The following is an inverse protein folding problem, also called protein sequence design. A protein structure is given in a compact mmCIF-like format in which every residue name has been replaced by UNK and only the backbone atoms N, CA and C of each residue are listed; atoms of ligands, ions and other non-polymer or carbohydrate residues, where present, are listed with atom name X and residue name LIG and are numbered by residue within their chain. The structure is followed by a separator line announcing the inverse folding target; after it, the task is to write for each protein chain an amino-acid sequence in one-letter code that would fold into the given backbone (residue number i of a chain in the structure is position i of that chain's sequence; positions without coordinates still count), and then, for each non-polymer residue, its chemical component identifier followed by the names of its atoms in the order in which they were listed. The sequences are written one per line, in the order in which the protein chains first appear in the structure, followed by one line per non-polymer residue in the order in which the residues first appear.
data_IF_106653750683
#
_entry.id   IF_106653750683
#
_cell.length_a   1.000
_cell.length_b   1.000
_cell.length_c   1.000
_cell.angle_alpha   90.00
_cell.angle_beta   90.00
_cell.angle_gamma   90.00
#
_symmetry.space_group_name_H-M   'P 1'
#
loop_
_entity.id
_entity.type
_entity.pdbx_description
1 polymer ?
#
# COMPACT_ATOMS: atom_id res chain seq x y z
N UNK A 1 -32.64 12.07 -47.85
CA UNK A 1 -32.45 11.22 -47.35
C UNK A 1 -31.33 11.15 -46.46
N UNK A 2 -32.48 10.51 -45.00
CA UNK A 2 -32.04 10.84 -43.51
C UNK A 2 -32.04 9.19 -43.28
N UNK A 3 -30.85 8.70 -43.55
CA UNK A 3 -29.46 7.76 -42.59
C UNK A 3 -29.57 7.78 -41.39
N UNK A 4 -30.31 7.50 -40.58
CA UNK A 4 -29.85 7.59 -39.11
C UNK A 4 -29.54 6.14 -38.38
N UNK A 5 -28.23 5.97 -38.67
CA UNK A 5 -27.78 4.71 -38.39
C UNK A 5 -28.18 4.37 -36.53
N UNK A 6 -29.33 3.52 -36.21
CA UNK A 6 -29.45 2.96 -35.19
C UNK A 6 -28.56 2.27 -34.16
N UNK A 7 -28.06 3.24 -33.60
CA UNK A 7 -26.78 2.51 -32.40
C UNK A 7 -27.52 1.60 -31.70
N UNK A 8 -26.73 0.64 -31.76
CA UNK A 8 -26.87 -0.97 -31.04
C UNK A 8 -26.27 -0.38 -29.33
N UNK A 9 -27.26 0.05 -28.74
CA UNK A 9 -27.07 -0.16 -27.19
C UNK A 9 -26.87 -1.59 -26.65
N UNK A 10 -25.60 -2.40 -26.72
CA UNK A 10 -25.28 -3.31 -26.04
C UNK A 10 -26.04 -3.81 -25.02
N UNK A 11 -27.16 -4.29 -24.82
CA UNK A 11 -28.20 -5.24 -23.52
C UNK A 11 -27.05 -5.63 -22.52
N UNK A 12 -27.56 -4.58 -21.45
CA UNK A 12 -26.64 -4.69 -20.57
C UNK A 12 -26.96 -6.54 -19.84
N UNK A 13 -26.01 -7.16 -19.66
CA UNK A 13 -26.46 -8.27 -19.67
C UNK A 13 -26.18 -8.43 -17.93
N UNK A 14 -27.56 -8.81 -17.32
CA UNK A 14 -27.78 -8.49 -15.74
C UNK A 14 -27.78 -10.13 -15.44
N UNK A 15 -27.29 -10.74 -14.32
CA UNK A 15 -26.96 -12.05 -14.07
C UNK A 15 -27.42 -11.99 -12.50
N UNK A 16 -28.30 -12.53 -11.73
CA UNK A 16 -28.78 -13.05 -10.50
C UNK A 16 -28.31 -14.25 -9.99
N UNK A 17 -27.19 -14.01 -9.18
CA UNK A 17 -26.59 -15.05 -8.73
C UNK A 17 -26.58 -14.94 -7.02
N UNK A 18 -26.75 -16.53 -6.53
CA UNK A 18 -27.11 -16.68 -5.08
C UNK A 18 -25.68 -16.94 -4.64
N UNK A 19 -25.45 -16.32 -3.27
CA UNK A 19 -23.99 -16.30 -2.90
C UNK A 19 -24.15 -16.42 -1.10
N UNK A 20 -23.74 -17.37 -0.44
CA UNK A 20 -24.41 -17.66 1.04
C UNK A 20 -25.48 -17.82 1.27
N UNK A 21 -26.71 -17.83 0.44
CA UNK A 21 -28.11 -17.51 0.77
C UNK A 21 -28.42 -16.09 0.64
N UNK A 22 -27.61 -15.44 -0.01
CA UNK A 22 -27.60 -13.72 -0.66
C UNK A 22 -27.93 -13.61 -2.33
N UNK A 23 -28.80 -12.96 -2.32
CA UNK A 23 -28.72 -12.48 -4.08
C UNK A 23 -28.57 -11.47 -3.84
N UNK A 24 -27.72 -11.51 -5.60
CA UNK A 24 -26.69 -10.66 -5.92
C UNK A 24 -27.14 -10.28 -7.46
N UNK A 25 -27.48 -8.83 -8.00
CA UNK A 25 -27.58 -9.08 -9.64
C UNK A 25 -25.89 -8.38 -9.94
N UNK A 26 -25.23 -9.18 -10.18
CA UNK A 26 -24.31 -9.06 -11.18
C UNK A 26 -24.81 -8.42 -12.46
N UNK A 27 -23.42 -7.29 -12.75
CA UNK A 27 -24.00 -6.51 -14.47
C UNK A 27 -22.93 -6.32 -14.91
N UNK A 28 -22.99 -5.78 -16.35
CA UNK A 28 -21.84 -5.60 -17.35
C UNK A 28 -20.75 -6.55 -16.78
N UNK A 29 -20.48 -8.06 -16.99
CA UNK A 29 -19.49 -8.83 -16.94
C UNK A 29 -18.35 -8.28 -17.69
N UNK A 30 -19.41 -8.60 -19.39
CA UNK A 30 -17.71 -8.56 -20.23
C UNK A 30 -17.01 -7.01 -20.07
N UNK A 31 -17.39 -6.00 -19.45
CA UNK A 31 -16.94 -4.74 -19.37
C UNK A 31 -15.49 -5.38 -18.78
N UNK A 32 -14.85 -4.18 -19.81
CA UNK A 32 -12.85 -4.99 -19.47
C UNK A 32 -12.70 -3.36 -19.02
N UNK A 33 -12.13 -3.86 -17.66
CA UNK A 33 -11.58 -2.92 -16.74
C UNK A 33 -9.73 -2.64 -16.43
N UNK A 34 -9.20 -3.38 -16.91
CA UNK A 34 -7.83 -3.65 -17.52
C UNK A 34 -7.59 -3.97 -19.70
N UNK A 35 -7.69 -2.59 -20.36
CA UNK A 35 -7.43 -2.68 -21.24
C UNK A 35 -6.26 -3.53 -21.62
N UNK A 36 -5.16 -3.25 -21.20
CA UNK A 36 -3.81 -3.49 -21.62
C UNK A 36 -3.55 -5.40 -21.84
N UNK A 37 -4.37 -6.19 -20.92
CA UNK A 37 -4.68 -7.25 -20.63
C UNK A 37 -5.96 -7.65 -21.29
N UNK A 38 -6.98 -7.51 -21.93
CA UNK A 38 -8.45 -7.65 -22.33
C UNK A 38 -9.56 -8.21 -20.63
N UNK A 39 -8.11 -7.43 -19.75
CA UNK A 39 -8.82 -8.22 -18.07
C UNK A 39 -10.62 -7.62 -17.88
N UNK A 40 -11.89 -8.53 -17.63
CA UNK A 40 -13.01 -8.10 -17.57
C UNK A 40 -13.35 -7.59 -16.41
N UNK A 41 -14.94 -7.70 -16.06
CA UNK A 41 -15.39 -7.23 -14.66
C UNK A 41 -15.71 -8.68 -14.20
N UNK A 42 -16.15 -9.44 -15.13
CA UNK A 42 -16.45 -11.15 -14.94
C UNK A 42 -15.39 -11.46 -14.23
N UNK A 43 -13.59 -11.59 -15.04
CA UNK A 43 -12.58 -11.99 -14.19
C UNK A 43 -12.21 -11.35 -13.12
N UNK A 44 -12.63 -10.07 -12.71
CA UNK A 44 -11.87 -9.16 -10.98
C UNK A 44 -12.94 -10.41 -10.44
N UNK A 45 -14.54 -11.16 -10.70
CA UNK A 45 -15.57 -11.03 -9.49
C UNK A 45 -14.90 -12.70 -9.31
N UNK A 46 -14.41 -13.33 -10.48
CA UNK A 46 -13.79 -14.59 -10.57
C UNK A 46 -12.99 -14.33 -9.59
N UNK A 47 -11.81 -13.64 -9.63
CA UNK A 47 -10.97 -13.64 -8.71
C UNK A 47 -10.72 -13.54 -7.50
N UNK A 48 -11.65 -12.55 -7.19
CA UNK A 48 -12.18 -12.19 -5.63
C UNK A 48 -13.14 -13.29 -5.11
N UNK A 49 -13.64 -13.77 -5.89
CA UNK A 49 -14.23 -15.32 -5.04
C UNK A 49 -13.80 -16.25 -4.98
N UNK A 50 -12.61 -16.61 -6.04
CA UNK A 50 -11.53 -17.35 -5.84
C UNK A 50 -10.94 -17.27 -4.74
N UNK A 51 -10.12 -16.08 -4.65
CA UNK A 51 -8.93 -15.70 -3.42
C UNK A 51 -9.01 -15.96 -2.37
N UNK A 52 -11.16 -16.01 -1.91
CA UNK A 52 -11.64 -14.88 -0.65
C UNK A 52 -11.19 -15.90 0.54
N UNK A 53 -11.24 -17.55 0.37
CA UNK A 53 -11.40 -18.51 1.47
C UNK A 53 -9.53 -17.92 2.33
N UNK A 54 -8.56 -17.14 1.62
CA UNK A 54 -7.39 -16.35 1.96
C UNK A 54 -7.20 -14.65 2.41
N UNK A 55 -8.20 -14.28 1.35
CA UNK A 55 -7.86 -13.01 1.81
C UNK A 55 -9.19 -12.02 2.92
N UNK A 56 -10.28 -13.05 2.54
CA UNK A 56 -11.07 -12.50 3.85
C UNK A 56 -11.20 -12.79 5.27
N UNK A 57 -10.05 -13.96 5.71
CA UNK A 57 -9.29 -13.16 6.84
C UNK A 57 -8.75 -12.09 7.28
N UNK A 58 -7.80 -11.69 6.10
CA UNK A 58 -7.43 -10.13 6.54
C UNK A 58 -8.29 -9.14 6.06
N UNK A 59 -9.59 -9.11 5.57
CA UNK A 59 -10.24 -8.14 5.67
C UNK A 59 -11.20 -7.93 6.75
N UNK A 60 -11.58 -9.18 7.83
CA UNK A 60 -12.82 -9.26 8.93
C UNK A 60 -12.73 -8.21 9.61
N UNK A 61 -13.62 -7.73 10.35
CA UNK A 61 -13.79 -6.61 11.12
C UNK A 61 -13.08 -5.42 10.91
N UNK A 62 -12.08 -5.08 9.66
CA UNK A 62 -11.58 -4.10 9.52
C UNK A 62 -12.53 -3.19 8.88
N UNK A 63 -12.45 -1.61 8.80
CA UNK A 63 -12.57 -0.54 8.17
C UNK A 63 -12.02 -0.80 6.03
N UNK A 64 -12.75 -0.82 5.68
CA UNK A 64 -13.03 -0.64 4.51
C UNK A 64 -12.87 0.59 3.84
N UNK A 65 -11.77 1.17 3.02
CA UNK A 65 -12.04 2.24 2.24
C UNK A 65 -11.59 1.58 0.60
N UNK A 66 -12.65 1.13 -0.06
CA UNK A 66 -13.42 1.01 -1.41
C UNK A 66 -12.43 2.21 -1.80
N UNK A 67 -11.71 1.42 -3.75
CA UNK A 67 -10.69 2.61 -4.42
C UNK A 67 -11.28 1.91 -5.74
N UNK A 68 -12.62 2.42 -6.25
CA UNK A 68 -13.81 1.96 -7.13
C UNK A 68 -12.88 2.30 -9.14
N UNK A 69 -13.16 2.00 -9.56
CA UNK A 69 -12.66 2.33 -11.15
C UNK A 69 -14.07 1.95 -12.02
N UNK A 70 -15.00 2.31 -12.08
CA UNK A 70 -16.29 2.36 -12.69
C UNK A 70 -16.05 1.75 -13.99
N UNK A 71 -14.60 2.96 -14.75
CA UNK A 71 -14.79 2.66 -15.72
C UNK A 71 -13.11 2.35 -16.24
N UNK A 72 -12.65 1.27 -15.74
CA UNK A 72 -11.29 0.49 -15.76
C UNK A 72 -9.99 1.33 -15.37
N UNK A 73 -9.23 0.85 -15.45
CA UNK A 73 -7.71 1.65 -14.52
C UNK A 73 -7.18 2.60 -15.73
N UNK A 74 -7.78 2.64 -16.87
CA UNK A 74 -7.37 4.15 -17.69
C UNK A 74 -8.55 5.16 -16.78
N UNK A 75 -9.89 4.60 -16.66
CA UNK A 75 -10.55 5.98 -16.21
C UNK A 75 -10.34 6.85 -15.13
N UNK A 76 -11.17 7.64 -14.39
CA UNK A 76 -11.29 8.38 -13.23
C UNK A 76 -11.54 6.77 -11.98
N UNK A 77 -11.17 6.87 -11.05
CA UNK A 77 -10.99 6.39 -9.92
C UNK A 77 -11.30 7.24 -8.50
N UNK A 78 -12.57 6.79 -7.67
CA UNK A 78 -12.34 7.58 -6.17
C UNK A 78 -12.29 6.73 -5.00
N UNK A 79 -11.70 7.13 -4.02
CA UNK A 79 -12.08 6.55 -2.74
C UNK A 79 -13.41 6.74 -1.96
N UNK A 80 -13.86 5.53 -1.51
CA UNK A 80 -14.86 5.30 -1.04
C UNK A 80 -14.66 5.18 0.71
N UNK A 81 -14.81 5.75 1.22
CA UNK A 81 -14.51 5.88 2.78
C UNK A 81 -15.63 5.20 3.16
N UNK A 82 -16.75 6.05 3.26
CA UNK A 82 -18.38 6.30 3.29
C UNK A 82 -19.00 4.88 2.27
N UNK A 83 -19.68 3.72 3.19
CA UNK A 83 -20.69 2.92 2.74
C UNK A 83 -21.52 3.35 2.03
N UNK A 84 -21.56 2.83 0.66
CA UNK A 84 -22.62 3.03 -0.06
C UNK A 84 -24.37 3.43 0.79
N UNK A 85 -25.02 4.31 0.81
CA UNK A 85 -26.40 4.91 1.45
C UNK A 85 -27.08 2.94 0.96
N UNK A 86 -27.14 3.26 -0.60
CA UNK A 86 -28.32 1.95 -1.39
C UNK A 86 -27.11 0.31 -1.20
N UNK A 87 -26.72 0.21 -0.31
CA UNK A 87 -26.20 -1.05 -0.18
C UNK A 87 -27.24 -2.00 0.29
N UNK A 88 -26.94 -3.30 -0.08
CA UNK A 88 -27.85 -4.47 0.55
C UNK A 88 -27.74 -4.46 2.23
N UNK A 89 -29.07 -4.72 2.75
CA UNK A 89 -29.03 -4.19 4.48
C UNK A 89 -27.79 -5.61 4.82
N UNK A 90 -27.53 -6.84 4.18
CA UNK A 90 -27.08 -7.81 4.64
C UNK A 90 -25.43 -7.42 4.76
N UNK A 91 -24.99 -6.09 3.85
CA UNK A 91 -23.59 -5.42 4.16
C UNK A 91 -23.42 -4.85 5.50
N UNK A 92 -22.66 -5.28 6.16
CA UNK A 92 -22.09 -5.10 7.63
C UNK A 92 -21.49 -3.36 7.48
N UNK A 93 -21.51 -2.45 8.43
CA UNK A 93 -21.00 -1.45 8.37
C UNK A 93 -19.85 -1.40 9.87
N UNK A 94 -18.85 -0.40 9.87
CA UNK A 94 -18.38 0.29 11.31
C UNK A 94 -19.07 1.83 11.49
N UNK A 95 -18.86 1.89 12.62
CA UNK A 95 -19.01 3.80 12.28
C UNK A 95 -17.38 4.30 12.45
N UNK A 96 -16.63 4.86 12.28
CA UNK A 96 -15.06 5.72 12.56
C UNK A 96 -15.20 6.76 12.61
N UNK A 97 -15.06 8.18 13.42
CA UNK A 97 -15.19 8.98 13.41
C UNK A 97 -13.97 9.90 12.34
N UNK A 98 -14.53 10.39 12.27
CA UNK A 98 -13.65 11.53 10.65
C UNK A 98 -13.40 13.02 11.10
N UNK A 99 -12.12 13.21 11.99
CA UNK A 99 -11.88 14.02 12.36
C UNK A 99 -11.44 15.79 11.00
N UNK A 100 -11.15 15.06 10.05
CA UNK A 100 -11.68 15.96 8.81
C UNK A 100 -13.06 16.24 8.45
N UNK A 101 -13.41 15.34 8.66
CA UNK A 101 -14.87 15.63 8.20
C UNK A 101 -15.94 16.26 9.16
N UNK A 102 -16.10 15.97 10.58
CA UNK A 102 -16.04 16.61 11.60
C UNK A 102 -17.39 15.38 11.56
N UNK A 103 -17.59 14.50 11.88
CA UNK A 103 -18.66 13.32 11.27
C UNK A 103 -18.62 11.98 11.48
N UNK A 104 -19.05 11.44 12.00
CA UNK A 104 -18.92 9.69 12.14
C UNK A 104 -19.12 9.37 10.43
N UNK A 105 -18.36 8.35 10.06
CA UNK A 105 -18.73 7.82 8.70
C UNK A 105 -18.77 5.77 8.75
N UNK A 106 -19.67 5.60 8.26
CA UNK A 106 -19.64 3.98 7.97
C UNK A 106 -19.19 3.69 7.31
N UNK A 107 -18.02 2.64 7.65
CA UNK A 107 -17.36 1.89 6.79
C UNK A 107 -17.73 0.63 6.49
N UNK A 108 -17.70 0.10 5.16
CA UNK A 108 -18.50 -1.30 5.02
C UNK A 108 -17.20 -2.55 5.61
N UNK A 109 -17.76 -3.00 6.10
CA UNK A 109 -16.97 -4.27 6.30
C UNK A 109 -17.05 -5.85 5.86
N UNK A 110 -16.05 -6.03 4.90
CA UNK A 110 -15.90 -6.97 4.23
C UNK A 110 -15.35 -8.33 4.95
N UNK A 111 -17.32 -9.45 5.44
CA UNK A 111 -17.08 -10.12 6.10
C UNK A 111 -16.71 -10.84 5.75
N UNK A 112 -17.68 -11.56 4.66
CA UNK A 112 -17.78 -12.81 3.61
C UNK A 112 -18.08 -12.81 2.37
N UNK A 113 -17.72 -13.66 1.76
CA UNK A 113 -17.60 -13.73 0.03
C UNK A 113 -18.87 -13.03 -0.93
N UNK A 114 -20.07 -13.04 -0.18
CA UNK A 114 -20.98 -12.08 -1.07
C UNK A 114 -20.27 -10.66 -0.84
N UNK A 115 -20.50 -10.25 0.18
CA UNK A 115 -19.88 -8.65 0.64
C UNK A 115 -18.55 -8.65 -0.68
N UNK A 116 -17.77 -9.22 -0.79
CA UNK A 116 -16.60 -9.56 -1.69
C UNK A 116 -17.25 -9.36 -2.82
N UNK A 117 -18.20 -10.29 -3.13
CA UNK A 117 -17.97 -9.94 -4.88
C UNK A 117 -19.13 -8.69 -5.10
N UNK A 118 -20.10 -8.90 -4.24
CA UNK A 118 -20.60 -7.16 -4.20
C UNK A 118 -20.08 -5.68 -4.40
N UNK A 119 -18.69 -5.77 -3.78
CA UNK A 119 -17.85 -4.87 -4.06
C UNK A 119 -16.64 -4.54 -5.23
N UNK A 120 -16.70 -6.08 -5.42
CA UNK A 120 -15.86 -6.38 -6.91
C UNK A 120 -16.86 -5.83 -8.14
N UNK A 121 -17.97 -6.20 -8.14
CA UNK A 121 -19.33 -5.44 -8.49
C UNK A 121 -19.56 -3.89 -8.77
N UNK A 122 -19.08 -3.46 -7.82
CA UNK A 122 -19.09 -1.78 -7.98
C UNK A 122 -18.28 -1.15 -8.13
N UNK A 123 -16.99 -2.20 -9.07
CA UNK A 123 -15.83 -2.08 -9.58
C UNK A 123 -14.91 -1.58 -8.95
N UNK A 124 -14.82 -2.17 -7.53
CA UNK A 124 -14.01 -1.74 -6.23
C UNK A 124 -12.35 -2.82 -6.72
N UNK A 125 -11.55 -2.13 -6.84
CA UNK A 125 -10.29 -3.35 -8.04
C UNK A 125 -9.58 -3.17 -6.60
N UNK A 126 -8.98 -2.17 -5.88
CA UNK A 126 -8.38 -2.23 -4.64
C UNK A 126 -8.72 -2.00 -3.22
N UNK A 127 -8.69 -3.12 -2.67
CA UNK A 127 -9.18 -3.12 -1.05
C UNK A 127 -8.05 -2.37 -0.07
N UNK A 128 -8.65 -1.37 0.46
CA UNK A 128 -7.93 -0.79 1.65
C UNK A 128 -8.51 -1.06 2.91
N UNK A 129 -8.05 -2.05 3.60
CA UNK A 129 -8.36 -2.10 4.95
C UNK A 129 -7.64 -1.08 6.02
N UNK A 130 -8.04 -0.97 7.40
CA UNK A 130 -7.61 -0.01 8.51
C UNK A 130 -6.72 -0.87 8.78
N UNK A 131 -5.66 -0.98 9.62
CA UNK A 131 -4.46 -1.22 10.43
C UNK A 131 -4.99 -1.83 11.91
N UNK A 132 -5.95 -1.79 12.16
CA UNK A 132 -6.98 -1.81 13.39
C UNK A 132 -8.53 -2.40 12.69
N UNK A 133 -8.96 -2.93 13.74
CA UNK A 133 -10.38 -3.75 13.65
C UNK A 133 -11.19 -2.39 13.86
N UNK A 134 -12.16 -2.44 13.51
CA UNK A 134 -13.67 -1.52 13.33
C UNK A 134 -14.15 -1.12 15.06
N UNK A 135 -13.80 -2.45 15.49
CA UNK A 135 -14.36 -2.18 17.42
C UNK A 135 -13.41 -1.45 18.02
N UNK A 136 -12.17 -1.36 17.68
CA UNK A 136 -10.93 -0.51 18.14
C UNK A 136 -10.33 0.23 17.72
N UNK A 137 -10.94 0.95 16.92
CA UNK A 137 -10.29 1.48 15.82
C UNK A 137 -8.47 2.25 16.41
N UNK A 138 -8.76 2.73 17.31
CA UNK A 138 -7.34 3.22 17.62
C UNK A 138 -6.23 2.41 18.27
N UNK A 139 -6.47 1.04 17.98
CA UNK A 139 -5.65 0.04 18.33
C UNK A 139 -5.30 -1.00 16.49
N UNK A 140 -4.13 -0.80 16.62
CA UNK A 140 -3.66 -1.11 15.19
C UNK A 140 -3.08 -2.95 15.34
N UNK A 141 -4.03 -3.86 14.39
CA UNK A 141 -3.51 -5.21 15.15
C UNK A 141 -1.77 -5.73 14.71
N UNK A 142 -1.20 -4.84 13.83
CA UNK A 142 0.21 -4.85 13.25
C UNK A 142 0.84 -2.87 12.92
N UNK A 143 1.92 -3.14 13.35
CA UNK A 143 2.95 -2.29 12.74
C UNK A 143 3.25 -1.68 11.41
N UNK A 144 3.35 -1.44 10.29
CA UNK A 144 3.46 -1.52 8.90
C UNK A 144 4.91 -0.58 8.09
N UNK A 145 5.70 -0.73 7.40
CA UNK A 145 6.73 -0.42 6.87
C UNK A 145 6.31 -0.35 5.03
N UNK A 146 6.10 0.32 4.44
CA UNK A 146 5.84 0.89 3.06
C UNK A 146 6.71 1.55 2.20
N UNK A 147 7.80 0.09 1.77
CA UNK A 147 9.21 1.05 1.11
C UNK A 147 8.64 1.30 -0.37
N UNK A 148 9.01 2.67 -0.33
CA UNK A 148 8.23 3.32 -1.87
C UNK A 148 9.35 3.76 -2.17
N UNK A 149 9.67 3.01 -3.63
CA UNK A 149 11.30 3.58 -4.44
C UNK A 149 10.92 4.85 -5.58
N UNK A 150 11.93 5.62 -5.15
CA UNK A 150 12.40 7.02 -5.99
C UNK A 150 13.08 6.56 -7.16
N UNK A 151 12.40 6.77 -8.60
CA UNK A 151 12.86 6.45 -9.67
C UNK A 151 14.89 7.38 -9.89
N UNK A 152 15.35 6.53 -10.08
CA UNK A 152 15.55 5.14 -10.69
C UNK A 152 15.35 3.87 -10.03
N UNK A 153 15.20 4.00 -8.85
CA UNK A 153 15.31 2.52 -7.69
C UNK A 153 14.00 2.29 -7.90
N UNK A 154 14.17 1.10 -7.74
CA UNK A 154 12.42 -0.25 -8.42
C UNK A 154 12.32 -0.91 -6.73
N UNK A 155 11.67 -1.80 -6.67
CA UNK A 155 11.28 -3.34 -5.66
C UNK A 155 12.51 -3.47 -5.29
N UNK A 156 14.06 -4.08 -6.34
CA UNK A 156 15.14 -4.22 -5.71
C UNK A 156 15.27 -3.75 -4.67
N UNK A 157 15.81 -1.93 -4.40
CA UNK A 157 16.15 -1.30 -3.70
C UNK A 157 15.45 -1.58 -2.36
N UNK A 158 13.84 -1.61 -2.62
CA UNK A 158 13.41 -2.48 -1.19
C UNK A 158 13.34 -3.59 -0.96
N UNK A 159 13.92 -4.41 -1.32
CA UNK A 159 14.23 -5.83 -1.12
C UNK A 159 15.48 -5.51 -0.20
N UNK A 160 16.58 -4.81 -0.43
CA UNK A 160 17.84 -4.33 0.38
C UNK A 160 16.92 -3.68 1.64
N UNK A 161 16.38 -2.71 1.61
CA UNK A 161 15.98 -1.93 2.98
C UNK A 161 15.35 -2.48 3.54
N UNK A 162 14.22 -3.90 3.28
CA UNK A 162 13.46 -4.72 3.68
C UNK A 162 13.97 -5.74 4.40
N UNK A 163 15.18 -6.47 4.31
CA UNK A 163 15.99 -7.25 4.89
C UNK A 163 16.79 -6.13 5.94
N UNK A 164 16.72 -5.20 5.72
CA UNK A 164 17.74 -4.49 7.13
C UNK A 164 16.18 -4.16 8.32
N UNK A 165 14.80 -3.85 7.65
CA UNK A 165 14.32 -3.82 8.41
C UNK A 165 13.87 -5.42 9.23
N UNK A 166 13.45 -6.43 8.41
CA UNK A 166 13.76 -7.55 9.28
C UNK A 166 14.76 -7.88 10.07
N UNK A 167 15.74 -7.27 9.69
CA UNK A 167 16.88 -7.61 10.92
C UNK A 167 16.85 -6.59 12.27
N UNK A 168 16.56 -5.54 11.98
CA UNK A 168 16.18 -4.85 13.15
C UNK A 168 15.14 -5.48 14.00
N UNK A 169 13.68 -6.08 13.32
CA UNK A 169 12.79 -6.53 14.50
C UNK A 169 13.20 -7.99 14.91
N UNK A 170 14.07 -8.70 14.16
CA UNK A 170 14.91 -9.89 14.47
C UNK A 170 15.38 -9.57 15.71
N UNK A 171 16.03 -8.97 15.71
CA UNK A 171 17.15 -8.76 17.19
C UNK A 171 16.63 -7.96 18.06
N UNK A 172 15.39 -7.43 18.14
CA UNK A 172 14.22 -7.54 18.94
C UNK A 172 13.42 -8.29 19.74
N UNK A 173 13.19 -9.07 18.72
CA UNK A 173 13.00 -10.86 18.65
C UNK A 173 11.60 -10.66 18.55
N UNK A 174 11.60 -10.11 17.17
CA UNK A 174 10.05 -10.15 16.58
C UNK A 174 10.42 -10.36 14.89
N UNK A 175 9.21 -11.16 14.54
CA UNK A 175 8.86 -11.77 13.69
C UNK A 175 8.12 -10.53 12.34
N UNK A 176 8.27 -10.64 11.01
CA UNK A 176 7.94 -9.95 10.01
C UNK A 176 7.51 -10.68 9.07
N UNK A 177 6.69 -10.16 8.52
CA UNK A 177 5.85 -10.99 6.71
C UNK A 177 6.31 -9.58 5.81
N UNK A 178 6.62 -10.39 4.26
CA UNK A 178 7.12 -9.11 3.40
C UNK A 178 5.88 -9.76 2.49
N UNK A 179 5.59 -8.57 2.10
CA UNK A 179 4.75 -8.36 0.68
C UNK A 179 4.56 -7.73 -0.16
N UNK A 180 4.59 -7.77 -1.46
CA UNK A 180 4.87 -6.77 -2.58
C UNK A 180 3.72 -5.98 -2.50
N UNK A 181 3.63 -4.73 -3.05
CA UNK A 181 2.54 -3.52 -2.98
C UNK A 181 1.24 -4.12 -4.50
N UNK A 182 2.19 -4.85 -5.19
CA UNK A 182 1.66 -5.31 -6.42
C UNK A 182 1.98 -4.06 -7.54
N UNK A 183 2.34 -2.66 -6.93
CA UNK A 183 3.13 -2.01 -7.52
C UNK A 183 4.18 -1.74 -7.91
N UNK A 184 4.77 -0.67 -7.04
CA UNK A 184 6.69 -0.35 -7.44
C UNK A 184 7.14 -0.89 -6.14
N UNK A 185 6.71 -1.15 -5.20
CA UNK A 185 7.48 -0.91 -3.80
C UNK A 185 7.59 -2.42 -2.59
N UNK A 186 7.99 -2.50 -2.09
CA UNK A 186 7.54 -4.15 -1.24
C UNK A 186 7.01 -3.60 0.36
N UNK A 187 6.41 -4.23 0.93
CA UNK A 187 5.60 -3.85 2.67
C UNK A 187 6.03 -4.44 3.72
N UNK A 188 6.08 -4.37 4.93
CA UNK A 188 6.73 -5.06 5.95
C UNK A 188 5.96 -4.70 6.74
N UNK A 189 5.16 -6.16 7.44
CA UNK A 189 4.09 -6.14 8.53
C UNK A 189 4.43 -7.02 9.76
N UNK A 190 5.06 -6.12 10.46
CA UNK A 190 5.26 -6.83 11.80
C UNK A 190 3.88 -7.07 12.98
N UNK A 191 3.47 -8.57 12.88
CA UNK A 191 1.77 -8.56 13.79
C UNK A 191 1.90 -8.15 15.11
N UNK A 192 1.29 -7.57 16.06
CA UNK A 192 1.34 -6.97 17.31
C UNK A 192 0.38 -7.81 17.95
N UNK A 193 -1.35 -7.95 17.32
CA UNK A 193 -2.30 -8.31 17.93
C UNK A 193 -2.08 -8.05 19.33
N UNK A 194 -2.01 -7.14 20.16
CA UNK A 194 -1.71 -6.82 21.64
C UNK A 194 -2.79 -5.83 21.61
N UNK A 195 -2.86 -5.27 23.02
CA UNK A 195 -3.19 -3.49 23.85
C UNK A 195 -3.01 -2.26 22.71
N UNK A 196 -1.83 -2.89 21.53
CA UNK A 196 -1.15 -0.99 21.73
C UNK A 196 -1.46 -0.13 21.15
N UNK A 197 -1.15 1.02 21.09
CA UNK A 197 -2.16 2.32 20.41
C UNK A 197 -1.07 3.13 19.00
N UNK A 198 -1.84 3.41 18.43
CA UNK A 198 -1.29 4.52 17.42
C UNK A 198 -0.39 4.96 17.91
N UNK A 199 -0.24 6.01 19.06
CA UNK A 199 0.52 6.46 20.07
C UNK A 199 1.74 5.95 20.24
N UNK A 200 1.60 4.54 20.29
CA UNK A 200 2.74 3.88 20.07
C UNK A 200 3.12 3.43 19.24
N UNK A 201 2.54 2.87 18.20
CA UNK A 201 3.37 2.32 16.86
C UNK A 201 3.76 3.23 15.81
N UNK A 202 3.50 5.06 16.07
CA UNK A 202 4.09 5.88 14.61
C UNK A 202 4.95 6.28 15.39
N UNK A 203 5.17 6.81 16.59
CA UNK A 203 6.69 7.30 16.87
C UNK A 203 7.36 5.95 16.57
N UNK A 204 7.43 5.23 16.72
CA UNK A 204 8.22 3.66 16.60
C UNK A 204 8.86 3.65 15.59
N UNK A 205 7.33 3.64 14.29
CA UNK A 205 7.62 3.29 13.40
C UNK A 205 8.46 4.96 12.40
N UNK A 206 8.47 5.68 13.45
CA UNK A 206 9.06 6.56 12.49
C UNK A 206 10.54 6.97 13.18
N UNK A 207 10.85 6.59 14.37
CA UNK A 207 12.12 6.66 14.73
C UNK A 207 13.07 5.48 14.03
N UNK A 208 12.39 4.11 13.64
CA UNK A 208 12.65 3.41 12.89
C UNK A 208 13.18 3.75 10.98
N UNK A 209 12.74 4.59 11.43
CA UNK A 209 12.79 4.79 9.22
C UNK A 209 13.52 5.89 9.70
N UNK A 210 14.17 6.81 10.54
CA UNK A 210 15.01 7.56 11.43
C UNK A 210 16.61 7.15 11.26
N UNK A 211 16.12 5.72 11.72
CA UNK A 211 17.78 4.90 12.10
C UNK A 211 17.99 4.42 11.28
N UNK A 212 17.28 3.93 9.97
CA UNK A 212 17.82 3.59 8.80
C UNK A 212 18.32 4.59 8.19
N UNK A 213 17.86 5.71 7.97
CA UNK A 213 18.05 6.78 7.07
C UNK A 213 19.67 7.26 7.30
N UNK A 214 19.68 7.34 9.35
CA UNK A 214 20.97 7.93 9.57
C UNK A 214 22.19 6.53 9.20
N UNK A 215 21.92 5.12 9.29
CA UNK A 215 22.74 4.01 9.19
C UNK A 215 22.50 4.13 7.10
N UNK A 216 21.72 4.56 6.50
CA UNK A 216 22.03 4.08 5.27
C UNK A 216 21.66 5.63 4.09
N UNK A 217 21.95 6.73 4.17
CA UNK A 217 21.60 8.12 4.14
C UNK A 217 21.68 8.14 2.50
N UNK A 218 22.46 7.08 1.68
CA UNK A 218 22.39 7.02 0.14
C UNK A 218 21.03 6.02 -0.29
N UNK A 219 20.48 5.90 0.30
CA UNK A 219 19.33 4.55 -0.04
C UNK A 219 18.44 5.14 0.43
N UNK A 220 18.35 5.02 1.65
CA UNK A 220 17.20 5.02 2.08
C UNK A 220 16.43 6.84 2.84
N UNK A 221 15.57 7.32 2.27
CA UNK A 221 14.74 8.81 3.14
C UNK A 221 14.27 8.02 4.10
N UNK A 222 13.43 9.05 5.39
CA UNK A 222 12.52 9.29 6.17
C UNK A 222 11.17 10.50 5.82
N UNK A 223 11.42 11.60 5.48
CA UNK A 223 11.22 12.27 4.71
C UNK A 223 9.90 12.55 3.91
N UNK A 224 9.17 13.32 3.47
CA UNK A 224 8.18 12.52 3.25
C UNK A 224 8.09 12.70 1.27
N UNK A 225 9.09 14.52 1.47
CA UNK A 225 8.73 15.25 0.24
C UNK A 225 9.45 14.09 -1.09
N UNK A 226 8.56 14.02 -1.90
CA UNK A 226 9.09 13.50 -3.40
C UNK A 226 10.36 14.04 -3.94
N UNK A 227 11.02 14.71 -3.77
CA UNK A 227 12.29 15.64 -4.43
C UNK A 227 13.25 14.62 -3.74
N UNK A 228 12.98 14.30 -2.50
CA UNK A 228 14.30 13.01 -1.73
C UNK A 228 14.70 11.92 -2.52
N UNK A 229 13.68 11.46 -2.76
CA UNK A 229 13.14 10.10 -2.79
C UNK A 229 14.11 9.69 -4.45
N UNK A 230 14.75 10.54 -5.18
CA UNK A 230 15.23 10.04 -6.50
C UNK A 230 16.66 8.45 -6.29
N UNK A 231 16.78 8.13 -6.88
CA UNK A 231 17.53 7.10 -6.33
C UNK A 231 17.14 6.10 -4.69
N UNK A 232 15.66 6.58 -4.28
CA UNK A 232 16.34 5.95 -2.69
C UNK A 232 14.92 5.54 -2.54
N UNK A 233 14.88 4.75 -0.95
CA UNK A 233 13.76 4.33 -1.04
C UNK A 233 13.14 4.81 0.35
N UNK A 234 11.75 5.28 -0.01
CA UNK A 234 10.97 5.99 1.47
C UNK A 234 10.66 5.03 2.03
N UNK A 235 11.31 4.80 3.27
CA UNK A 235 10.30 3.97 4.56
C UNK A 235 9.33 5.12 4.92
N UNK A 236 8.03 4.58 4.52
CA UNK A 236 6.76 5.39 4.70
C UNK A 236 6.14 5.13 5.95
N UNK A 237 6.56 5.37 7.32
CA UNK A 237 6.35 5.28 8.99
C UNK A 237 4.74 5.72 9.12
N UNK A 238 4.73 6.52 8.28
CA UNK A 238 3.54 7.66 8.00
C UNK A 238 2.08 6.78 7.96
N UNK A 239 1.91 5.60 7.93
CA UNK A 239 0.94 4.87 7.57
C UNK A 239 0.38 4.00 8.49
N UNK A 240 1.14 4.17 9.77
CA UNK A 240 1.00 3.71 10.80
C UNK A 240 0.26 4.58 11.86
N UNK A 241 -1.46 4.66 11.34
CA UNK A 241 -2.26 6.16 11.89
C UNK A 241 -3.55 5.40 11.48
N UNK A 242 -4.51 5.65 12.38
CA UNK A 242 -5.81 5.45 12.07
C UNK A 242 -6.81 6.13 10.93
N UNK A 243 -6.69 7.30 10.45
CA UNK A 243 -7.06 7.44 9.17
C UNK A 243 -6.71 7.21 8.08
N UNK A 244 -5.90 6.46 8.17
CA UNK A 244 -4.61 5.62 6.98
C UNK A 244 -5.30 3.89 6.59
N UNK A 245 -5.56 4.12 5.62
CA UNK A 245 -5.36 2.48 5.00
C UNK A 245 -4.27 2.19 4.23
N UNK A 246 -4.41 0.85 4.54
CA UNK A 246 -2.89 0.33 3.30
C UNK A 246 -3.48 -1.00 2.25
N UNK A 247 -3.14 -0.80 1.16
CA UNK A 247 -3.71 -1.95 0.20
C UNK A 247 -3.25 -3.59 1.14
N UNK A 248 -4.68 -4.11 0.96
CA UNK A 248 -4.57 -5.58 1.51
C UNK A 248 -4.10 -6.73 0.97
N UNK A 249 -3.45 -7.42 1.73
CA UNK A 249 -2.86 -8.53 1.12
C UNK A 249 -3.92 -9.16 -0.25
N UNK A 250 -3.51 -9.77 -1.11
CA UNK A 250 -4.32 -10.52 -2.25
C UNK A 250 -5.64 -9.35 -3.10
N UNK A 251 -5.33 -8.39 -2.71
CA UNK A 251 -5.98 -6.89 -3.29
C UNK A 251 -5.47 -7.09 -4.66
N UNK A 252 -6.04 -6.19 -5.93
CA UNK A 252 -5.90 -6.41 -7.14
C UNK A 252 -5.22 -4.61 -6.81
N UNK A 253 -4.57 -4.84 -7.94
CA UNK A 253 -3.73 -2.98 -8.27
C UNK A 253 -4.60 -2.83 -9.72
N UNK A 254 -4.95 -1.25 -9.67
CA UNK A 254 -5.37 -1.01 -10.62
C UNK A 254 -3.93 -0.27 -11.41
N UNK A 255 -3.40 -1.32 -12.49
CA UNK A 255 -2.31 -0.71 -13.39
C UNK A 255 -2.47 -1.47 -14.61
N UNK A 256 -1.23 -1.66 -15.91
CA UNK A 256 -1.65 -2.14 -16.64
C UNK A 256 -2.17 -3.31 -17.07
N UNK A 257 -1.66 -4.00 -15.97
CA UNK A 257 -1.79 -5.95 -15.77
C UNK A 257 -2.56 -5.81 -14.32
N UNK A 258 -3.61 -7.46 -14.20
CA UNK A 258 -4.18 -7.07 -13.31
C UNK A 258 -3.35 -7.99 -12.03
N UNK A 259 -1.85 -6.46 -11.64
CA UNK A 259 -1.06 -7.60 -10.45
C UNK A 259 -2.20 -7.58 -8.93
N UNK A 260 -0.82 -8.16 -8.25
CA UNK A 260 -2.07 -8.32 -6.88
C UNK A 260 -0.66 -7.91 -5.47
N UNK A 261 -1.61 -7.60 -4.68
CA UNK A 261 -0.15 -6.95 -3.73
C UNK A 261 -0.04 -8.57 -2.97
N UNK A 262 0.59 -9.11 -3.17
CA UNK A 262 1.05 -10.42 -2.85
C UNK A 262 2.13 -10.69 -1.70
N UNK A 263 1.87 -11.89 -0.99
CA UNK A 263 2.75 -12.10 0.06
C UNK A 263 3.41 -12.80 -0.80
N UNK A 264 5.30 -12.92 0.15
CA UNK A 264 6.42 -13.34 -0.40
C UNK A 264 7.12 -13.81 0.79
N UNK A 265 7.69 -14.88 0.73
CA UNK A 265 8.95 -15.30 1.58
C UNK A 265 10.17 -14.52 1.79
N UNK A 266 10.79 -14.55 2.45
CA UNK A 266 12.68 -13.79 2.78
C UNK A 266 13.42 -14.27 1.89
N UNK A 267 13.17 -15.53 1.54
CA UNK A 267 13.74 -16.35 0.37
C UNK A 267 13.67 -15.71 -1.20
N UNK A 268 12.97 -15.40 -1.28
CA UNK A 268 12.17 -14.58 -2.77
C UNK A 268 12.76 -13.20 -2.47
N UNK A 269 12.15 -12.44 -1.53
CA UNK A 269 12.82 -11.11 -1.32
C UNK A 269 14.55 -11.44 -1.42
N UNK A 270 15.13 -11.68 -0.33
CA UNK A 270 16.80 -11.97 -1.05
C UNK A 270 17.07 -12.69 -2.59
N UNK A 271 16.29 -13.81 -3.32
CA UNK A 271 16.47 -13.68 -4.46
C UNK A 271 16.48 -12.67 -5.16
N UNK A 272 15.43 -12.10 -5.08
CA UNK A 272 15.33 -10.71 -5.83
C UNK A 272 16.59 -9.90 -5.88
N UNK A 273 16.79 -9.53 -4.76
CA UNK A 273 17.77 -8.25 -4.52
C UNK A 273 18.87 -9.28 -5.10
N UNK A 274 19.54 -10.65 -4.85
CA UNK A 274 20.24 -11.39 -5.29
C UNK A 274 21.05 -11.07 -6.90
N UNK A 275 19.94 -11.42 -8.03
CA UNK A 275 19.66 -11.03 -9.24
C UNK A 275 19.68 -10.25 -9.47
N UNK A 276 19.14 -8.97 -8.71
CA UNK A 276 19.16 -7.66 -9.38
C UNK A 276 17.41 -7.80 -10.53
N UNK A 277 16.62 -8.40 -10.18
CA UNK A 277 15.47 -8.48 -10.92
C UNK A 277 14.19 -8.38 -10.32
N UNK A 278 13.46 -7.34 -10.12
CA UNK A 278 12.70 -6.93 -10.37
C UNK A 278 11.13 -7.85 -10.81
N UNK A 279 11.20 -8.13 -11.80
CA UNK A 279 10.00 -9.21 -12.24
C UNK A 279 10.03 -10.19 -11.34
N UNK A 280 10.98 -10.71 -10.70
CA UNK A 280 10.67 -12.12 -9.45
C UNK A 280 9.50 -11.72 -8.32
N UNK A 281 9.06 -10.39 -8.31
CA UNK A 281 8.29 -10.35 -7.23
C UNK A 281 7.07 -8.88 -8.07
N UNK A 282 6.55 -9.86 -9.22
CA UNK A 282 5.62 -8.68 -9.94
C UNK A 282 4.63 -10.43 -9.91
N UNK A 283 3.26 -10.06 -9.78
CA UNK A 283 2.42 -11.05 -10.03
C UNK A 283 1.09 -11.01 -10.22
N UNK A 284 0.69 -11.25 -11.36
CA UNK A 284 -0.89 -11.39 -11.75
C UNK A 284 -1.71 -12.16 -10.84
N UNK A 285 -2.95 -12.03 -11.21
CA UNK A 285 -3.97 -12.51 -10.43
C UNK A 285 -3.88 -14.18 -10.85
N UNK A 286 -3.73 -14.49 -12.03
CA UNK A 286 -3.82 -16.01 -12.07
C UNK A 286 -2.46 -16.76 -11.34
N UNK A 287 -1.26 -15.72 -11.46
CA UNK A 287 -0.20 -16.48 -10.67
C UNK A 287 -0.41 -16.56 -9.34
N UNK A 288 -0.80 -16.00 -8.69
CA UNK A 288 -1.68 -15.46 -6.86
C UNK A 288 -2.54 -17.19 -6.84
N UNK A 289 -3.33 -17.10 -7.98
CA UNK A 289 -4.49 -18.04 -7.58
C UNK A 289 -3.30 -19.46 -7.39
N UNK A 290 -2.74 -19.68 -7.93
CA UNK A 290 -1.60 -20.74 -8.71
C UNK A 290 -1.11 -21.09 -6.92
N UNK A 291 -0.20 -19.91 -7.07
CA UNK A 291 0.64 -19.47 -5.42
C UNK A 291 -0.27 -19.92 -4.28
N UNK A 292 -1.15 -19.65 -4.14
CA UNK A 292 -2.34 -20.02 -3.25
C UNK A 292 -2.62 -21.64 -2.74
N UNK A 293 -3.09 -22.21 -4.10
CA UNK A 293 -3.32 -23.35 -4.30
C UNK A 293 -2.24 -24.48 -3.77
N UNK A 294 -0.76 -23.89 -3.86
CA UNK A 294 0.42 -24.39 -3.66
C UNK A 294 1.47 -24.48 -2.52
N UNK A 295 0.95 -22.90 -1.66
CA UNK A 295 1.62 -22.48 -0.72
C UNK A 295 0.92 -21.89 0.47
N UNK A 296 -0.52 -22.18 -0.05
CA UNK A 296 -1.50 -21.69 1.08
C UNK A 296 -1.18 -20.18 1.59
N UNK A 297 -1.37 -19.78 2.80
CA UNK A 297 -1.67 -18.74 3.40
C UNK A 297 -0.28 -18.13 3.89
N UNK A 298 0.59 -17.60 3.46
CA UNK A 298 1.67 -16.98 3.54
C UNK A 298 1.79 -15.77 4.33
N UNK A 299 0.90 -15.63 4.38
CA UNK A 299 0.70 -13.76 5.44
C UNK A 299 -0.53 -14.16 6.94
N UNK A 300 -0.71 -15.18 6.46
CA UNK A 300 -1.74 -16.03 8.18
C UNK A 300 -0.47 -15.77 8.98
N UNK A 301 0.72 -15.88 9.31
CA UNK A 301 0.97 -15.31 10.80
C UNK A 301 0.98 -13.89 11.46
N UNK A 302 0.73 -13.21 9.98
CA UNK A 302 0.14 -11.70 10.80
C UNK A 302 -1.18 -11.56 11.30
N UNK A 303 -2.55 -12.37 11.26
CA UNK A 303 -3.58 -12.71 11.50
C UNK A 303 -3.25 -13.14 13.37
N UNK A 304 -1.95 -13.91 13.62
CA UNK A 304 -1.98 -15.46 14.39
C UNK A 304 -1.13 -14.86 15.70
N UNK A 305 -0.07 -14.31 15.25
CA UNK A 305 1.16 -14.10 15.98
C UNK A 305 0.89 -13.14 16.78
N UNK A 306 0.86 -13.21 18.27
CA UNK A 306 1.37 -11.87 19.38
C UNK A 306 2.20 -11.59 19.69
N UNK A 307 2.55 -10.51 19.23
CA UNK A 307 3.91 -10.12 19.87
C UNK A 307 4.28 -8.39 20.23
N UNK A 308 4.81 -8.58 21.37
CA UNK A 308 4.36 -7.25 22.42
C UNK A 308 5.72 -6.38 21.66
N UNK A 309 5.80 -4.92 21.11
CA UNK A 309 5.94 -3.54 20.56
C UNK A 309 7.22 -3.55 21.90
N UNK A 310 8.19 -3.15 21.92
CA UNK A 310 9.18 -3.21 22.53
C UNK A 310 9.38 -1.68 22.62
N UNK A 311 9.64 -0.77 23.75
CA UNK A 311 9.78 0.58 23.99
C UNK A 311 10.71 1.39 22.98
N UNK A 312 10.44 2.71 22.67
CA UNK A 312 10.99 3.10 21.55
C UNK A 312 12.61 3.12 21.73
N UNK A 313 13.41 3.16 23.53
CA UNK A 313 14.82 3.36 24.04
C UNK A 313 15.45 1.95 23.44
N UNK A 314 14.53 0.51 23.31
CA UNK A 314 15.21 -0.21 22.73
C UNK A 314 15.82 -0.03 21.08
N UNK A 315 15.01 0.84 20.34
CA UNK A 315 15.65 1.24 18.99
C UNK A 315 16.68 2.18 18.98
N UNK A 316 16.65 3.01 20.04
CA UNK A 316 18.28 3.58 20.34
C UNK A 316 19.24 3.24 20.57
N UNK A 317 19.06 2.66 21.61
CA UNK A 317 20.29 1.49 21.78
C UNK A 317 20.78 0.65 20.70
N UNK A 318 20.01 0.31 19.55
CA UNK A 318 20.71 -0.38 18.86
C UNK A 318 21.25 0.59 17.45
N UNK A 319 21.34 1.75 17.97
CA UNK A 319 22.02 3.06 17.23
C UNK A 319 22.92 3.43 17.76
N UNK A 320 23.64 2.84 19.34
CA UNK A 320 24.71 3.29 20.11
C UNK A 320 25.64 2.30 20.00
N UNK A 321 25.36 0.69 19.69
CA UNK A 321 26.96 -0.11 19.67
C UNK A 321 27.53 0.32 18.44
N UNK A 322 29.27 -0.01 18.96
CA UNK A 322 30.04 0.56 18.26
C UNK A 322 30.61 -0.69 17.24
N UNK A 323 30.04 0.08 15.80
CA UNK A 323 30.31 -0.98 15.04
C UNK A 323 29.71 -0.46 13.71
N UNK A 324 28.66 0.43 13.81
CA UNK A 324 27.97 1.09 12.94
C UNK A 324 28.72 2.03 11.84
N UNK A 325 28.87 1.82 10.71
CA UNK A 325 29.67 2.77 9.94
C UNK A 325 29.83 4.49 9.97
N UNK A 326 30.86 5.09 11.28
CA UNK A 326 30.13 6.47 11.24
C UNK A 326 30.29 7.20 9.66
N UNK A 327 29.40 7.65 8.81
CA UNK A 327 30.06 8.41 7.68
C UNK A 327 30.51 9.88 8.33
N UNK A 328 31.38 10.02 8.50
CA UNK A 328 32.21 11.56 8.53
C UNK A 328 31.40 12.32 7.43
N UNK A 329 30.83 13.43 8.14
CA UNK A 329 29.92 14.61 7.28
C UNK A 329 31.25 15.45 6.71
N UNK A 330 31.40 15.64 5.22
CA UNK A 330 31.93 16.48 4.70
C UNK A 330 32.13 17.90 5.23
N UNK A 331 33.04 18.10 5.84
CA UNK A 331 33.49 19.71 6.28
C UNK A 331 33.28 20.37 4.76
N UNK A 332 31.88 21.50 5.35
CA UNK A 332 31.97 22.46 4.18
C UNK A 332 32.97 23.53 3.65
N UNK A 333 33.66 23.36 2.18
CA UNK A 333 34.25 23.70 1.97
C UNK A 333 34.28 25.43 1.72
N UNK A 334 35.29 26.12 2.28
CA UNK A 334 34.70 27.58 2.39
C UNK A 334 35.00 27.53 1.03
N UNK A 335 33.84 28.26 0.63
CA UNK A 335 33.76 29.13 -0.89
C UNK A 335 34.66 30.62 -0.89
N UNK A 336 35.66 30.57 -1.31
CA UNK A 336 36.36 31.89 -1.10
C UNK A 336 35.56 32.92 -2.41
N UNK A 337 35.35 34.01 -1.75
CA UNK A 337 34.65 35.48 -2.18
C UNK A 337 35.00 36.00 -3.56
N UNK A 338 34.73 35.78 -5.11
CA UNK A 338 34.88 36.58 -5.91
C UNK A 338 34.58 37.90 -5.65
N UNK A 339 35.13 38.62 -5.53
CA UNK A 339 34.86 39.68 -5.92
C UNK A 339 34.19 40.32 -7.32
N UNK A 340 33.08 41.28 -7.15
CA UNK A 340 32.32 42.03 -8.57
C UNK A 340 33.40 43.09 -8.94
N UNK A 341 33.54 42.81 -10.22
CA UNK A 341 34.23 44.86 -10.33
C UNK A 341 33.32 45.65 -10.71
N UNK A 342 33.63 46.83 -10.14
CA UNK A 342 32.77 47.95 -9.64
C UNK A 342 32.46 48.80 -11.28
N UNK A 343 31.10 49.14 -11.35
CA UNK A 343 30.73 49.59 -12.51
C UNK A 343 31.38 51.42 -12.51
N UNK A 344 32.26 51.52 -13.57
CA UNK A 344 32.50 52.98 -13.77
C UNK A 344 31.69 54.06 -14.32
N UNK A 345 31.00 55.09 -13.85
CA UNK A 345 30.43 55.72 -14.41
C UNK A 345 31.14 56.97 -15.14
N UNK A 346 31.27 57.28 -16.76
CA UNK A 346 31.61 58.12 -17.18
C UNK A 346 30.25 59.13 -17.06
N UNK A 347 30.68 60.37 -16.66
CA UNK A 347 30.14 61.43 -16.69
C UNK A 347 30.75 61.67 -18.50
N UNK A 348 29.53 61.91 -19.70
CA UNK A 348 30.16 63.30 -20.67
C UNK A 348 29.06 64.79 -20.11
N UNK A 349 29.91 65.91 -20.30
CA UNK A 349 29.39 67.40 -20.44
C UNK A 349 28.84 67.46 -21.10
N UNK A 350 27.83 68.83 -21.41
CA UNK A 350 27.18 69.33 -22.33
C UNK A 350 28.13 70.41 -22.63
N UNK A 351 28.50 70.47 -23.96
CA UNK A 351 28.09 71.99 -24.47
C UNK A 351 27.45 72.38 -25.76
N UNK A 352 27.10 73.32 -26.12
CA UNK A 352 26.18 74.05 -26.86
C UNK A 352 24.78 73.52 -27.65
#
# INVERSE_FOLDING_TARGET
MLCIQISAMAKRSEQTVEIEGRQLTLSNLDKVLYPAAGFTKGQVIDYYARIAPVLLPHLKGRPLTMKRYPNGVNGMFFYEKNCPEHRPDWVQTTPVWSEGNNKTMNYCLAQDLATLVWAANLADLELHPSLSLGKEIMRPTFIVFDLDPGPPADIVLCCQVGLWVREIFKSLGLESCAKTSGSKGLQIYVPLNTAVTYDQTKPFAHELARLLERQHPSVVVSDMKKSLRTGKVLVDWSQNDDHKTTICVYSLRAKDQPTVSTPVSWDEVESCLKKKDAKLLVFTSDQVLERVSKKGDLFEPVLKLKQKLPPIERLEALSAEPGAPQTSQPKPRRTAAKKSPAKRVTKKSQTA
#
